data_IF_935051699131
#
_entry.id   IF_935051699131
#
_cell.length_a   1.000
_cell.length_b   1.000
_cell.length_c   1.000
_cell.angle_alpha   90.00
_cell.angle_beta   90.00
_cell.angle_gamma   90.00
#
_symmetry.space_group_name_H-M   'P 1'
#
loop_
_entity.id
_entity.type
_entity.pdbx_description
1 polymer ?
#
# COMPACT_ATOMS: atom_id res chain seq x y z
N UNK A 1 -17.27 -34.14 -5.29
CA UNK A 1 -17.81 -33.69 -6.47
C UNK A 1 -17.89 -32.04 -6.53
N UNK A 2 -17.12 -31.04 -6.97
CA UNK A 2 -17.91 -29.72 -6.86
C UNK A 2 -18.65 -29.56 -8.42
N UNK A 3 -19.82 -30.04 -8.53
CA UNK A 3 -20.34 -30.35 -10.11
C UNK A 3 -21.07 -29.26 -10.41
N UNK A 4 -20.82 -27.72 -9.51
CA UNK A 4 -21.01 -26.39 -10.42
C UNK A 4 -20.17 -25.28 -9.56
N UNK A 5 -19.11 -25.38 -10.43
CA UNK A 5 -18.06 -25.03 -10.28
C UNK A 5 -17.97 -23.82 -11.46
N UNK A 6 -18.76 -22.49 -11.62
CA UNK A 6 -18.48 -21.49 -12.50
C UNK A 6 -17.11 -20.63 -12.42
N UNK A 7 -16.53 -20.50 -13.17
CA UNK A 7 -15.67 -19.45 -13.35
C UNK A 7 -15.63 -18.53 -14.30
N UNK A 8 -15.35 -17.35 -13.79
CA UNK A 8 -15.88 -15.81 -14.78
C UNK A 8 -14.41 -15.35 -14.83
N UNK A 9 -13.75 -14.51 -16.01
CA UNK A 9 -12.61 -13.75 -15.89
C UNK A 9 -13.09 -12.42 -16.44
N UNK A 10 -13.20 -11.24 -15.96
CA UNK A 10 -13.43 -9.90 -16.10
C UNK A 10 -12.24 -9.21 -16.95
N UNK A 11 -11.99 -8.54 -17.79
CA UNK A 11 -11.21 -7.64 -18.48
C UNK A 11 -11.39 -6.20 -17.77
N UNK A 12 -10.74 -5.11 -17.60
CA UNK A 12 -10.75 -3.94 -17.77
C UNK A 12 -12.15 -2.93 -17.94
N UNK A 13 -12.43 -3.05 -19.27
CA UNK A 13 -13.51 -2.94 -20.25
C UNK A 13 -14.74 -3.30 -19.71
N UNK A 14 -14.80 -4.70 -18.94
CA UNK A 14 -15.85 -5.50 -18.45
C UNK A 14 -16.42 -4.89 -16.83
N UNK A 15 -15.36 -4.29 -16.28
CA UNK A 15 -16.36 -3.97 -14.85
C UNK A 15 -17.43 -3.06 -14.78
N UNK A 16 -18.30 -2.54 -15.55
CA UNK A 16 -19.23 -1.74 -15.40
C UNK A 16 -20.39 -3.33 -15.42
N UNK A 17 -19.84 -4.51 -16.40
CA UNK A 17 -20.94 -5.64 -16.15
C UNK A 17 -21.11 -6.53 -15.40
N UNK A 18 -19.28 -6.67 -14.03
CA UNK A 18 -19.24 -7.10 -13.10
C UNK A 18 -19.73 -6.19 -12.22
N UNK A 19 -19.71 -4.47 -11.94
CA UNK A 19 -21.12 -4.11 -10.89
C UNK A 19 -22.48 -4.33 -10.88
N UNK A 20 -22.61 -4.39 -12.61
CA UNK A 20 -24.19 -4.60 -12.88
C UNK A 20 -24.29 -6.19 -12.32
N UNK A 21 -23.63 -7.45 -12.62
CA UNK A 21 -23.45 -8.40 -12.05
C UNK A 21 -23.70 -9.08 -10.19
N UNK A 22 -23.02 -8.09 -9.47
CA UNK A 22 -22.76 -8.43 -8.78
C UNK A 22 -23.90 -7.37 -7.57
N UNK A 23 -24.95 -6.42 -8.60
CA UNK A 23 -26.11 -6.19 -8.14
C UNK A 23 -27.62 -6.83 -7.89
N UNK A 24 -26.92 -7.95 -9.49
CA UNK A 24 -28.36 -8.69 -9.80
C UNK A 24 -28.05 -9.96 -8.74
N UNK A 25 -27.00 -10.07 -8.72
CA UNK A 25 -26.21 -11.57 -7.75
C UNK A 25 -26.91 -11.24 -6.24
N UNK A 26 -26.50 -10.73 -5.83
CA UNK A 26 -26.85 -9.75 -4.95
C UNK A 26 -25.89 -10.62 -3.30
N UNK A 27 -24.14 -10.85 -3.95
CA UNK A 27 -23.90 -12.18 -3.46
C UNK A 27 -23.47 -11.56 -2.00
N UNK A 28 -23.09 -12.62 -1.19
CA UNK A 28 -22.88 -12.46 0.20
C UNK A 28 -21.61 -11.89 0.47
N UNK A 29 -20.62 -11.87 -0.59
CA UNK A 29 -19.10 -11.74 -0.14
C UNK A 29 -18.79 -10.71 -1.79
N UNK A 30 -18.37 -9.66 -2.00
CA UNK A 30 -17.93 -9.02 -3.03
C UNK A 30 -16.29 -8.87 -3.47
N UNK A 31 -16.28 -9.22 -4.94
CA UNK A 31 -14.70 -8.88 -5.42
C UNK A 31 -14.06 -7.71 -5.55
N UNK A 32 -15.07 -6.42 -5.86
CA UNK A 32 -14.85 -5.24 -5.73
C UNK A 32 -15.71 -4.30 -4.75
N UNK A 33 -15.84 -2.87 -5.62
CA UNK A 33 -16.39 -2.12 -4.89
C UNK A 33 -15.94 -0.56 -6.02
N UNK A 34 -16.81 -0.15 -6.24
CA UNK A 34 -17.32 1.29 -7.61
C UNK A 34 -15.86 2.07 -6.86
N UNK A 35 -15.04 2.72 -6.08
CA UNK A 35 -13.55 2.75 -5.46
C UNK A 35 -12.86 2.41 -6.11
N UNK A 36 -12.31 1.29 -6.42
CA UNK A 36 -11.59 -0.07 -7.08
C UNK A 36 -11.80 0.14 -8.45
N UNK A 37 -13.28 0.20 -8.57
CA UNK A 37 -13.28 0.04 -10.27
C UNK A 37 -13.35 1.37 -10.56
N UNK A 38 -13.49 2.86 -10.08
CA UNK A 38 -13.08 3.97 -10.29
C UNK A 38 -11.66 4.34 -10.63
N UNK A 39 -10.46 3.34 -9.66
CA UNK A 39 -9.59 3.73 -9.73
C UNK A 39 -8.72 1.98 -10.83
N UNK A 40 -9.12 1.48 -11.20
CA UNK A 40 -9.04 0.50 -12.09
C UNK A 40 -8.65 1.32 -13.89
N UNK A 41 -10.05 1.63 -13.86
CA UNK A 41 -10.41 2.85 -14.74
C UNK A 41 -9.44 4.07 -15.40
N UNK A 42 -8.94 4.77 -14.27
CA UNK A 42 -8.21 5.62 -14.44
C UNK A 42 -6.55 5.54 -14.45
N UNK A 43 -6.02 4.05 -14.21
CA UNK A 43 -5.19 3.53 -14.25
C UNK A 43 -4.30 3.82 -15.77
N UNK A 44 -3.13 4.34 -15.93
CA UNK A 44 -2.45 4.98 -16.54
C UNK A 44 -1.51 4.36 -17.34
N UNK A 45 -1.44 2.69 -16.44
CA UNK A 45 -0.81 1.89 -17.45
C UNK A 45 -1.67 0.67 -17.61
N UNK A 46 -3.09 0.30 -17.59
CA UNK A 46 -4.26 -0.10 -18.27
C UNK A 46 -4.11 -0.36 -19.35
N UNK A 47 -4.64 -1.47 -19.81
CA UNK A 47 -5.43 -1.30 -21.33
C UNK A 47 -7.15 -1.93 -20.84
N UNK A 48 -7.59 -1.67 -21.73
CA UNK A 48 -9.05 -2.33 -21.78
C UNK A 48 -9.49 -3.58 -21.96
N UNK A 49 -8.57 -4.02 -22.24
CA UNK A 49 -7.90 -5.92 -22.40
C UNK A 49 -7.52 -6.33 -21.12
N UNK A 50 -7.42 -5.77 -20.45
CA UNK A 50 -5.85 -6.78 -18.95
C UNK A 50 -7.15 -7.43 -18.59
N UNK A 51 -6.59 -8.67 -17.69
CA UNK A 51 -7.59 -9.29 -17.20
C UNK A 51 -7.42 -8.74 -15.33
N UNK A 52 -8.63 -8.01 -14.69
CA UNK A 52 -8.15 -7.70 -13.64
C UNK A 52 -9.28 -8.34 -12.69
N UNK A 53 -10.03 -9.24 -12.98
CA UNK A 53 -10.52 -10.53 -11.96
C UNK A 53 -10.67 -11.37 -12.49
N UNK A 54 -10.25 -12.61 -11.40
CA UNK A 54 -10.83 -14.13 -12.11
C UNK A 54 -12.22 -14.63 -10.79
N UNK A 55 -12.80 -15.21 -10.65
CA UNK A 55 -14.00 -15.77 -9.79
C UNK A 55 -14.16 -16.88 -10.21
N UNK A 56 -14.66 -17.48 -8.92
CA UNK A 56 -15.25 -18.75 -8.88
C UNK A 56 -16.63 -18.27 -8.32
N UNK A 57 -17.97 -18.73 -8.47
CA UNK A 57 -19.33 -19.29 -8.53
C UNK A 57 -19.57 -20.51 -7.81
N UNK A 58 -20.27 -21.06 -7.09
CA UNK A 58 -21.06 -22.27 -6.78
C UNK A 58 -21.75 -21.79 -6.19
N UNK A 59 -23.04 -23.20 -6.69
CA UNK A 59 -24.69 -22.49 -5.82
C UNK A 59 -25.09 -21.08 -5.52
N UNK A 60 -24.52 -20.14 -6.55
CA UNK A 60 -24.99 -19.01 -6.68
C UNK A 60 -24.23 -18.23 -5.93
N UNK A 61 -23.38 -18.33 -5.34
CA UNK A 61 -22.93 -17.59 -4.31
C UNK A 61 -20.80 -17.56 -5.27
N UNK A 62 -20.51 -16.01 -5.01
CA UNK A 62 -19.07 -16.03 -4.94
C UNK A 62 -18.32 -17.01 -3.85
N UNK A 63 -17.79 -17.22 -4.32
CA UNK A 63 -17.08 -18.64 -3.57
C UNK A 63 -15.41 -18.28 -3.73
N UNK A 64 -15.22 -18.17 -3.88
CA UNK A 64 -13.41 -17.54 -4.92
C UNK A 64 -13.27 -16.01 -5.56
N UNK A 65 -12.38 -15.37 -5.38
CA UNK A 65 -11.66 -14.63 -5.90
C UNK A 65 -9.98 -14.41 -6.14
N UNK A 66 -9.88 -13.77 -7.07
CA UNK A 66 -8.36 -12.90 -7.71
C UNK A 66 -8.64 -11.53 -7.89
N UNK A 67 -8.16 -10.48 -7.85
CA UNK A 67 -8.27 -9.51 -8.23
C UNK A 67 -6.50 -8.65 -8.68
N UNK A 68 -6.56 -7.93 -9.68
CA UNK A 68 -5.09 -7.80 -10.18
C UNK A 68 -5.24 -6.52 -10.74
N UNK A 69 -4.06 -5.37 -10.73
CA UNK A 69 -3.79 -4.20 -10.95
C UNK A 69 -2.62 -4.59 -11.83
N UNK A 70 -2.56 -3.77 -12.90
CA UNK A 70 -2.00 -3.82 -14.27
C UNK A 70 -0.76 -2.74 -14.18
N UNK A 71 0.51 -3.20 -14.22
CA UNK A 71 1.02 -2.21 -14.20
C UNK A 71 2.50 -2.16 -14.75
N UNK A 72 3.20 -1.35 -15.29
CA UNK A 72 4.85 -1.19 -15.96
C UNK A 72 5.78 -1.62 -15.06
N UNK A 73 6.79 -2.31 -15.62
CA UNK A 73 8.21 -2.58 -14.91
C UNK A 73 9.25 -1.64 -16.32
N UNK A 74 10.34 -0.64 -16.11
CA UNK A 74 10.98 -0.32 -17.28
C UNK A 74 12.27 -1.02 -17.13
N UNK A 75 12.88 -1.58 -18.28
CA UNK A 75 14.28 -2.18 -17.85
C UNK A 75 14.67 -2.09 -18.83
N UNK A 76 16.28 -1.51 -19.35
CA UNK A 76 17.20 -2.01 -20.47
C UNK A 76 16.50 -1.62 -21.71
N UNK A 77 15.39 -0.25 -21.47
CA UNK A 77 14.96 0.45 -23.09
C UNK A 77 13.41 0.10 -23.19
N UNK A 78 13.26 -1.13 -22.41
CA UNK A 78 11.53 -2.17 -23.10
C UNK A 78 11.19 -1.70 -21.66
N UNK A 79 9.56 -1.64 -21.80
CA UNK A 79 8.64 -2.18 -21.23
C UNK A 79 8.09 -2.82 -20.89
N UNK A 80 8.05 -3.47 -19.54
CA UNK A 80 7.32 -5.20 -19.62
C UNK A 80 6.11 -4.80 -18.31
N UNK A 81 4.98 -4.94 -19.36
CA UNK A 81 3.94 -5.11 -18.46
C UNK A 81 3.66 -6.65 -17.66
N UNK A 82 3.10 -6.37 -16.53
CA UNK A 82 2.59 -7.33 -15.70
C UNK A 82 1.71 -7.13 -14.68
N UNK A 83 0.90 -7.95 -13.52
CA UNK A 83 -0.02 -7.67 -12.94
C UNK A 83 0.29 -7.96 -11.73
N UNK A 84 0.36 -6.91 -10.79
CA UNK A 84 -0.16 -7.22 -8.99
C UNK A 84 -1.21 -7.87 -8.78
N UNK A 85 -0.80 -8.98 -8.04
CA UNK A 85 -1.93 -10.32 -7.39
C UNK A 85 -2.61 -9.28 -6.15
N UNK A 86 -2.88 -7.96 -6.31
CA UNK A 86 -4.03 -7.21 -5.62
C UNK A 86 -5.04 -7.81 -4.25
N UNK A 87 -5.24 -8.96 -4.51
CA UNK A 87 -6.29 -9.06 -3.85
C UNK A 87 -6.97 -10.55 -4.21
N UNK A 88 -6.70 -11.29 -2.93
CA UNK A 88 -7.05 -13.04 -3.12
C UNK A 88 -7.78 -13.50 -2.04
N UNK A 89 -8.96 -14.11 -2.23
CA UNK A 89 -10.03 -14.43 -1.23
C UNK A 89 -10.77 -15.68 -1.26
N UNK A 90 -11.20 -16.73 -0.22
CA UNK A 90 -12.03 -17.83 -1.06
C UNK A 90 -13.06 -18.05 0.55
N UNK A 91 -14.18 -17.94 -0.02
CA UNK A 91 -15.07 -18.38 1.34
C UNK A 91 -14.61 -19.01 2.36
N UNK A 92 -15.24 -19.12 3.31
CA UNK A 92 -14.18 -20.03 4.79
C UNK A 92 -14.71 -21.44 4.44
N UNK A 93 -15.43 -21.85 3.98
CA UNK A 93 -16.37 -23.40 3.92
C UNK A 93 -15.68 -23.57 2.15
N UNK A 94 -15.01 -23.15 1.66
CA UNK A 94 -14.51 -23.43 0.17
C UNK A 94 -13.07 -23.95 0.53
N UNK A 95 -12.44 -23.15 1.80
CA UNK A 95 -11.14 -23.40 2.00
C UNK A 95 -10.42 -24.97 1.54
N UNK A 96 -9.21 -25.15 1.50
CA UNK A 96 -8.75 -26.37 1.35
C UNK A 96 -9.17 -27.53 0.06
N UNK A 97 -9.89 -26.84 -0.55
CA UNK A 97 -10.91 -27.29 -1.73
C UNK A 97 -9.66 -27.08 -2.96
N UNK A 98 -8.75 -26.45 -2.79
CA UNK A 98 -8.03 -26.11 -3.90
C UNK A 98 -8.31 -25.01 -5.13
N UNK A 99 -9.35 -24.38 -4.79
CA UNK A 99 -10.10 -23.07 -5.17
C UNK A 99 -8.89 -22.11 -5.92
N UNK A 100 -8.30 -21.36 -4.57
CA UNK A 100 -6.83 -20.73 -4.68
C UNK A 100 -6.12 -21.38 -5.85
N UNK A 101 -5.46 -21.89 -5.56
CA UNK A 101 -4.74 -22.63 -6.82
C UNK A 101 -5.60 -23.05 -8.16
N UNK A 102 -6.46 -23.36 -8.37
CA UNK A 102 -7.14 -23.35 -9.42
C UNK A 102 -7.09 -21.73 -10.30
N UNK A 103 -7.58 -20.88 -9.30
CA UNK A 103 -7.62 -18.98 -9.80
C UNK A 103 -6.50 -18.86 -10.22
N UNK A 104 -5.53 -19.20 -9.30
CA UNK A 104 -4.19 -18.30 -9.60
C UNK A 104 -3.37 -19.43 -10.85
N UNK A 105 -3.74 -20.76 -10.75
CA UNK A 105 -3.04 -21.05 -12.34
C UNK A 105 -3.70 -19.96 -13.82
N UNK A 106 -5.15 -19.97 -13.27
CA UNK A 106 -5.63 -18.88 -14.50
C UNK A 106 -5.24 -17.76 -14.47
N UNK A 107 -4.60 -16.78 -13.37
CA UNK A 107 -4.36 -15.39 -13.36
C UNK A 107 -2.60 -15.94 -13.84
N UNK A 108 -2.19 -16.81 -13.45
CA UNK A 108 -1.11 -16.80 -14.30
C UNK A 108 -0.93 -17.32 -15.87
N UNK A 109 -1.93 -17.84 -16.57
CA UNK A 109 -2.20 -18.15 -17.48
C UNK A 109 -2.49 -16.44 -18.47
N UNK A 110 -3.57 -15.85 -17.86
CA UNK A 110 -3.64 -14.47 -18.83
C UNK A 110 -3.35 -13.48 -18.22
N UNK A 111 -1.91 -13.59 -17.66
CA UNK A 111 -0.91 -12.71 -17.71
C UNK A 111 0.38 -13.28 -18.00
N UNK A 112 0.41 -14.36 -18.84
CA UNK A 112 1.64 -15.25 -18.96
C UNK A 112 2.74 -15.24 -18.20
N UNK A 113 2.44 -15.18 -16.86
CA UNK A 113 3.27 -15.61 -15.72
C UNK A 113 3.82 -14.35 -15.48
N UNK A 114 3.32 -13.44 -16.02
CA UNK A 114 4.15 -12.05 -15.44
C UNK A 114 3.74 -11.46 -14.43
N UNK A 115 3.54 -11.94 -13.03
CA UNK A 115 2.68 -11.09 -12.26
C UNK A 115 3.69 -10.83 -10.68
N UNK A 116 3.43 -10.25 -9.95
CA UNK A 116 4.11 -9.67 -8.77
C UNK A 116 3.19 -9.39 -7.43
N UNK A 117 3.57 -9.45 -6.32
CA UNK A 117 2.84 -9.05 -5.11
C UNK A 117 3.66 -8.57 -3.83
N UNK A 118 2.72 -7.81 -2.92
CA UNK A 118 3.67 -6.71 -2.27
C UNK A 118 2.98 -7.79 -0.83
N UNK A 119 4.23 -8.26 0.33
CA UNK A 119 3.50 -9.04 1.33
C UNK A 119 2.96 -9.69 1.47
N UNK A 120 3.43 -11.01 1.88
CA UNK A 120 2.42 -12.18 1.42
C UNK A 120 1.25 -12.12 3.30
N UNK A 121 0.47 -12.23 3.06
CA UNK A 121 -0.26 -13.41 3.98
C UNK A 121 -0.01 -14.49 4.67
N UNK A 122 0.42 -14.95 5.68
CA UNK A 122 1.34 -15.94 5.97
C UNK A 122 0.63 -17.36 5.53
N UNK A 123 -0.19 -17.07 5.16
CA UNK A 123 -1.13 -18.80 4.73
C UNK A 123 -1.09 -18.30 3.28
N UNK A 124 -0.92 -17.71 2.45
CA UNK A 124 -0.82 -17.33 0.76
C UNK A 124 0.79 -17.51 0.79
N UNK A 125 1.40 -17.44 1.48
CA UNK A 125 3.15 -17.49 1.64
C UNK A 125 3.45 -19.30 1.59
N UNK A 126 2.67 -19.82 2.08
CA UNK A 126 2.92 -21.17 2.04
C UNK A 126 2.47 -21.89 0.44
N UNK A 127 1.52 -21.97 0.18
CA UNK A 127 0.96 -21.74 -1.35
C UNK A 127 1.78 -21.04 -2.29
N UNK A 128 2.22 -19.85 -2.59
CA UNK A 128 3.07 -19.77 -3.12
C UNK A 128 5.08 -20.42 -3.16
N UNK A 129 5.16 -20.55 -2.29
CA UNK A 129 6.46 -21.07 -1.81
C UNK A 129 6.53 -22.56 -2.25
N UNK A 130 5.26 -23.12 -2.19
CA UNK A 130 5.39 -24.92 -2.37
C UNK A 130 4.89 -24.78 -3.88
N UNK A 131 4.44 -23.74 -5.07
CA UNK A 131 4.66 -23.88 -6.14
C UNK A 131 5.93 -23.42 -6.75
N UNK A 132 6.78 -22.91 -5.78
CA UNK A 132 8.18 -22.84 -6.70
C UNK A 132 8.14 -21.78 -7.52
N UNK A 133 7.13 -20.85 -8.02
CA UNK A 133 7.07 -20.06 -9.10
C UNK A 133 7.67 -18.56 -8.86
N UNK A 134 7.74 -18.28 -7.69
CA UNK A 134 8.41 -17.17 -7.02
C UNK A 134 9.42 -16.58 -6.67
N UNK A 135 9.96 -16.05 -6.77
CA UNK A 135 11.05 -15.50 -5.92
C UNK A 135 10.78 -14.02 -5.52
N UNK A 136 11.91 -13.85 -4.63
CA UNK A 136 12.09 -12.28 -3.64
C UNK A 136 13.16 -11.20 -4.44
N UNK A 137 11.86 -10.52 -5.18
CA UNK A 137 12.90 -8.98 -6.03
C UNK A 137 13.44 -8.42 -5.19
N UNK A 138 12.93 -7.84 -3.84
CA UNK A 138 13.73 -7.27 -2.98
C UNK A 138 13.59 -6.98 -1.43
N UNK A 139 13.74 -6.71 -0.19
CA UNK A 139 13.24 -6.26 1.18
C UNK A 139 13.98 -5.01 1.55
N UNK A 140 12.57 -4.12 1.86
CA UNK A 140 12.63 -2.81 2.14
C UNK A 140 13.10 -3.57 3.64
N UNK A 141 14.23 -2.99 4.63
CA UNK A 141 14.53 -3.05 5.80
C UNK A 141 13.75 -1.32 6.59
N UNK A 142 12.64 -1.57 6.73
CA UNK A 142 12.08 0.00 7.72
C UNK A 142 12.09 -0.25 8.94
N UNK A 143 11.16 0.16 9.57
CA UNK A 143 10.66 0.80 10.64
C UNK A 143 9.64 1.00 11.13
N UNK A 144 8.82 0.28 12.30
CA UNK A 144 7.71 0.93 12.77
C UNK A 144 7.97 1.47 14.27
N UNK A 145 7.58 2.78 14.56
CA UNK A 145 8.24 4.23 15.07
C UNK A 145 6.52 4.10 16.36
N UNK A 146 7.11 4.23 17.02
CA UNK A 146 5.67 4.49 18.59
C UNK A 146 5.68 5.99 18.74
N UNK A 147 4.80 6.76 18.03
CA UNK A 147 5.10 8.12 18.72
C UNK A 147 3.88 8.44 19.41
N UNK A 148 2.93 7.90 20.15
CA UNK A 148 2.39 7.79 21.47
C UNK A 148 1.98 6.66 21.71
N UNK A 149 2.02 6.56 23.27
CA UNK A 149 1.05 5.01 23.65
C UNK A 149 -0.30 5.12 23.21
N UNK A 150 -0.27 3.72 23.08
CA UNK A 150 -1.71 3.14 22.31
C UNK A 150 -2.03 2.05 23.57
N UNK A 151 -2.06 2.17 24.77
CA UNK A 151 -1.92 0.67 25.77
C UNK A 151 -3.59 0.57 25.88
N UNK A 152 -4.49 1.83 25.25
CA UNK A 152 -5.85 1.63 25.25
C UNK A 152 -6.28 0.11 24.21
N UNK A 153 -5.62 0.60 22.98
CA UNK A 153 -5.89 -0.29 21.83
C UNK A 153 -5.22 -1.51 22.31
N UNK A 154 -4.17 -1.31 22.62
CA UNK A 154 -3.04 -2.71 23.13
C UNK A 154 -3.91 -3.77 23.80
N UNK A 155 -4.56 -3.21 24.98
CA UNK A 155 -4.92 -3.99 25.87
C UNK A 155 -6.37 -4.22 25.74
N UNK A 156 -7.10 -3.56 24.93
CA UNK A 156 -8.13 -4.41 24.28
C UNK A 156 -7.96 -5.49 23.43
N UNK A 157 -6.90 -5.58 22.40
CA UNK A 157 -6.84 -6.84 21.32
C UNK A 157 -5.96 -7.74 22.77
N UNK A 158 -5.43 -7.57 23.50
CA UNK A 158 -4.89 -8.53 24.42
C UNK A 158 -5.98 -8.96 25.40
N UNK A 159 -6.47 -8.55 26.21
CA UNK A 159 -7.16 -8.75 26.78
C UNK A 159 -8.77 -8.30 26.69
N UNK A 160 -9.71 -9.14 25.44
CA UNK A 160 -10.60 -8.71 25.15
C UNK A 160 -12.07 -9.24 26.38
N UNK A 161 -11.74 -9.35 27.12
CA UNK A 161 -12.54 -9.98 28.21
C UNK A 161 -12.92 -8.86 29.31
N UNK A 162 -11.78 -7.79 29.18
CA UNK A 162 -11.70 -6.85 30.24
C UNK A 162 -11.28 -5.70 29.55
N UNK A 163 -12.32 -5.67 27.95
CA UNK A 163 -12.42 -4.37 27.12
C UNK A 163 -13.31 -3.52 27.72
N UNK A 164 -14.39 -3.77 28.58
CA UNK A 164 -15.43 -2.91 29.59
C UNK A 164 -14.21 -1.60 30.30
N UNK A 165 -12.98 -2.06 30.92
CA UNK A 165 -12.19 -1.12 31.77
C UNK A 165 -11.42 0.07 30.94
N UNK A 166 -12.00 0.04 29.57
CA UNK A 166 -11.09 0.92 28.88
C UNK A 166 -11.08 2.51 29.07
N UNK A 167 -12.05 2.81 29.82
CA UNK A 167 -12.42 3.97 30.51
C UNK A 167 -11.21 4.42 31.69
N UNK A 168 -11.30 3.21 32.14
CA UNK A 168 -10.10 3.53 33.42
C UNK A 168 -8.60 3.80 32.91
N UNK A 169 -8.53 3.41 31.16
CA UNK A 169 -6.96 3.06 30.92
C UNK A 169 -6.47 4.23 30.47
N UNK A 170 -7.87 5.18 29.63
CA UNK A 170 -7.38 6.15 28.87
C UNK A 170 -6.81 7.40 29.69
N UNK A 171 -7.43 7.49 30.55
CA UNK A 171 -6.71 8.87 31.36
C UNK A 171 -5.21 8.11 31.98
N UNK A 172 -4.82 7.28 31.85
CA UNK A 172 -3.49 7.12 32.43
C UNK A 172 -3.01 6.79 30.37
N UNK A 173 -3.23 6.50 29.58
CA UNK A 173 -2.58 6.69 28.34
C UNK A 173 -2.50 7.96 27.98
N UNK A 174 -3.65 8.76 28.11
CA UNK A 174 -3.54 10.48 27.87
C UNK A 174 -2.44 11.37 28.66
N UNK A 175 -2.06 10.78 30.08
CA UNK A 175 -1.21 10.92 31.16
C UNK A 175 0.24 10.65 30.43
N UNK A 176 0.36 9.98 30.32
CA UNK A 176 1.93 8.66 29.36
C UNK A 176 2.27 9.93 28.23
N UNK A 177 1.10 10.46 27.82
CA UNK A 177 1.43 10.88 26.30
C UNK A 177 1.61 12.57 26.77
N UNK A 178 1.36 13.36 27.68
CA UNK A 178 1.29 14.90 27.96
C UNK A 178 2.33 14.59 28.58
N UNK A 179 2.86 13.67 29.55
CA UNK A 179 4.07 13.97 30.06
C UNK A 179 5.56 13.59 29.07
N UNK A 180 5.26 13.59 28.02
CA UNK A 180 6.27 13.11 26.63
C UNK A 180 6.44 14.04 25.97
N UNK A 181 5.60 15.02 26.19
CA UNK A 181 6.21 16.12 24.65
C UNK A 181 7.14 16.51 24.79
N UNK A 182 7.91 15.74 23.92
CA UNK A 182 9.16 16.34 23.72
C UNK A 182 9.26 17.84 23.18
N UNK A 183 10.01 18.86 23.37
CA UNK A 183 9.83 19.96 22.81
C UNK A 183 10.06 19.68 21.50
N UNK A 184 9.10 20.21 20.56
CA UNK A 184 9.26 20.64 18.74
C UNK A 184 10.17 20.62 18.52
N UNK A 185 11.68 19.95 17.61
CA UNK A 185 12.72 20.34 17.90
C UNK A 185 12.73 21.35 17.04
N UNK A 186 13.15 22.57 16.85
CA UNK A 186 13.62 23.77 16.60
C UNK A 186 14.86 23.44 14.37
N UNK A 187 13.94 23.20 13.09
CA UNK A 187 14.91 23.13 12.67
C UNK A 187 15.87 24.37 12.12
N UNK A 188 16.71 24.16 12.98
CA UNK A 188 17.78 25.15 12.88
C UNK A 188 19.62 24.70 12.07
N UNK A 189 19.86 25.77 11.11
CA UNK A 189 20.83 25.37 9.81
C UNK A 189 20.61 25.31 8.79
N UNK A 190 20.93 24.99 7.27
CA UNK A 190 20.20 25.32 6.16
C UNK A 190 18.85 25.28 5.55
N UNK A 191 18.52 26.28 5.17
CA UNK A 191 16.41 26.35 4.68
C UNK A 191 16.18 25.47 3.95
N UNK A 192 15.91 24.48 5.10
CA UNK A 192 14.87 23.65 4.12
C UNK A 192 13.65 23.18 4.21
N UNK A 193 12.67 24.45 3.28
CA UNK A 193 11.33 24.55 3.24
C UNK A 193 10.29 23.54 2.67
N UNK A 194 9.37 22.96 3.45
CA UNK A 194 8.23 21.74 3.01
C UNK A 194 7.11 22.31 2.21
N UNK A 195 6.84 22.81 0.96
CA UNK A 195 5.65 23.34 0.69
C UNK A 195 4.63 22.29 0.33
N UNK A 196 3.37 22.27 0.50
CA UNK A 196 2.12 21.51 0.11
C UNK A 196 1.89 21.93 -1.39
N UNK A 197 1.43 20.67 -1.91
CA UNK A 197 1.35 20.52 -2.97
C UNK A 197 -0.13 19.91 -3.24
N UNK A 198 -1.22 19.76 -3.91
CA UNK A 198 -1.96 19.34 -4.40
C UNK A 198 -1.85 18.37 -5.47
N UNK A 199 -0.84 18.37 -6.28
CA UNK A 199 -1.02 17.69 -7.43
C UNK A 199 0.65 16.79 -6.98
N UNK A 200 0.97 15.99 -7.70
CA UNK A 200 2.19 14.95 -7.13
C UNK A 200 3.48 15.74 -7.29
N UNK A 201 3.95 16.25 -8.86
CA UNK A 201 5.02 16.74 -9.27
C UNK A 201 4.78 17.56 -10.28
N UNK A 202 5.74 19.01 -10.30
CA UNK A 202 5.76 19.52 -11.84
C UNK A 202 6.31 18.41 -12.13
N UNK A 203 6.24 18.41 -13.66
CA UNK A 203 6.76 18.36 -14.89
C UNK A 203 8.67 18.93 -14.79
N UNK A 204 9.25 20.04 -14.35
CA UNK A 204 10.41 20.42 -14.05
C UNK A 204 11.27 19.28 -13.44
N UNK A 205 10.77 18.95 -12.22
CA UNK A 205 11.40 18.14 -10.91
C UNK A 205 11.68 16.71 -11.20
N UNK A 206 10.66 16.54 -12.39
CA UNK A 206 10.69 14.70 -13.07
C UNK A 206 11.80 14.72 -13.71
N UNK A 207 11.96 15.78 -14.43
CA UNK A 207 13.57 16.06 -15.77
C UNK A 207 14.55 16.31 -15.01
N UNK A 208 14.64 16.36 -13.51
CA UNK A 208 15.88 16.10 -12.91
C UNK A 208 16.40 14.98 -12.00
N UNK A 209 15.15 14.37 -11.92
CA UNK A 209 15.45 13.43 -10.88
C UNK A 209 16.02 12.13 -11.55
N UNK A 210 17.11 11.36 -11.53
CA UNK A 210 17.29 10.36 -12.24
C UNK A 210 16.33 9.31 -11.49
N UNK A 211 15.08 9.16 -12.11
CA UNK A 211 14.33 8.02 -11.58
C UNK A 211 14.38 6.50 -12.32
N UNK A 212 15.69 6.79 -13.47
CA UNK A 212 16.17 5.55 -13.94
C UNK A 212 17.13 4.43 -12.93
N UNK A 213 16.98 4.73 -11.26
CA UNK A 213 17.09 4.01 -10.61
C UNK A 213 16.50 2.88 -10.24
N UNK A 214 14.85 3.24 -10.46
CA UNK A 214 13.89 2.66 -9.96
C UNK A 214 13.06 2.12 -11.71
N UNK A 215 12.65 0.76 -11.43
CA UNK A 215 12.23 0.36 -13.08
C UNK A 215 10.96 0.87 -12.57
N UNK A 216 10.32 1.34 -11.96
CA UNK A 216 8.93 1.34 -11.93
C UNK A 216 8.07 2.74 -12.51
N UNK A 217 9.04 3.94 -12.21
CA UNK A 217 9.25 5.45 -13.29
C UNK A 217 7.65 5.87 -12.62
N UNK A 218 7.17 5.98 -11.31
CA UNK A 218 5.96 6.35 -11.36
C UNK A 218 6.28 8.21 -10.93
N UNK A 219 5.94 8.70 -12.31
CA UNK A 219 5.86 10.08 -12.43
C UNK A 219 4.16 10.77 -12.10
N UNK A 220 4.16 11.45 -12.75
CA UNK A 220 3.27 12.88 -12.27
C UNK A 220 1.66 11.87 -12.52
N UNK A 221 1.28 11.76 -13.88
CA UNK A 221 0.42 10.38 -14.12
C UNK A 221 0.14 9.71 -13.06
N UNK A 222 0.71 8.42 -12.62
CA UNK A 222 0.55 7.76 -11.74
C UNK A 222 0.57 7.86 -10.39
N UNK A 223 1.42 9.31 -9.74
CA UNK A 223 1.16 9.77 -8.46
C UNK A 223 -0.15 10.49 -8.42
N UNK A 224 -0.72 11.16 -9.01
CA UNK A 224 -1.81 11.93 -9.46
C UNK A 224 -3.23 10.24 -9.32
N UNK A 225 -2.87 9.92 -10.04
CA UNK A 225 -3.93 8.35 -10.26
C UNK A 225 -4.16 8.09 -8.94
N UNK A 226 -3.17 7.84 -8.25
CA UNK A 226 -3.04 7.61 -6.73
C UNK A 226 -3.55 8.15 -5.70
N UNK A 227 -3.54 9.83 -6.01
CA UNK A 227 -3.76 10.25 -5.07
C UNK A 227 -5.29 10.77 -5.11
N UNK A 228 -6.16 10.53 -6.75
CA UNK A 228 -7.31 10.93 -7.30
C UNK A 228 -8.22 9.45 -6.94
N UNK A 229 -7.46 8.49 -7.05
CA UNK A 229 -8.50 7.07 -6.82
C UNK A 229 -7.69 6.36 -5.91
N UNK A 230 -8.34 6.55 -4.59
CA UNK A 230 -8.21 5.59 -3.58
C UNK A 230 -8.65 4.86 -3.75
N UNK A 231 -8.42 3.67 -3.05
CA UNK A 231 -9.26 2.48 -2.56
C UNK A 231 -10.23 2.18 -1.22
N UNK A 232 -9.98 3.02 -0.34
CA UNK A 232 -10.43 3.28 1.10
C UNK A 232 -11.16 4.83 1.03
N UNK A 233 -12.55 4.88 2.02
CA UNK A 233 -12.72 6.11 1.90
C UNK A 233 -13.09 6.28 3.31
N UNK A 234 -13.66 7.52 3.82
CA UNK A 234 -13.79 7.85 5.24
C UNK A 234 -15.42 8.27 5.66
N UNK A 235 -16.10 8.03 4.08
CA UNK A 235 -17.27 8.32 4.03
C UNK A 235 -18.03 6.92 4.88
N UNK A 236 -19.38 7.48 5.11
CA UNK A 236 -20.41 6.67 6.18
C UNK A 236 -21.01 5.77 4.80
N UNK A 237 -20.93 6.20 3.75
CA UNK A 237 -21.81 5.50 2.63
C UNK A 237 -21.67 4.17 2.48
N UNK A 238 -19.92 3.88 2.77
CA UNK A 238 -19.40 2.46 2.39
C UNK A 238 -19.53 1.58 3.72
N UNK A 239 -20.49 1.79 5.19
CA UNK A 239 -20.12 1.11 5.72
C UNK A 239 -21.12 -0.45 5.26
N UNK A 240 -21.95 -0.55 4.43
CA UNK A 240 -22.69 -1.22 4.19
C UNK A 240 -21.69 -2.41 3.38
N UNK A 241 -21.39 -1.44 2.39
CA UNK A 241 -20.21 -2.16 1.94
C UNK A 241 -19.12 -3.07 2.41
N UNK A 242 -18.60 -2.47 3.06
CA UNK A 242 -17.24 -2.51 4.10
C UNK A 242 -17.58 -4.39 4.43
N UNK A 243 -19.03 -4.02 5.29
CA UNK A 243 -19.56 -5.92 5.79
C UNK A 243 -19.41 -7.30 4.61
N UNK A 244 -19.87 -6.66 3.01
CA UNK A 244 -19.34 -8.06 2.47
C UNK A 244 -18.31 -7.74 1.32
N UNK A 245 -17.01 -6.57 1.81
CA UNK A 245 -15.91 -6.15 1.13
C UNK A 245 -14.68 -7.11 2.27
N UNK A 246 -14.07 -8.24 1.54
CA UNK A 246 -13.43 -8.87 2.64
C UNK A 246 -11.82 -8.25 3.25
N UNK A 247 -11.94 -7.01 2.61
CA UNK A 247 -11.27 -6.13 2.51
C UNK A 247 -11.22 -4.42 2.95
N UNK A 248 -9.77 -3.56 3.26
CA UNK A 248 -10.48 -2.67 4.10
C UNK A 248 -10.72 -1.75 3.06
N UNK A 249 -12.04 -1.24 3.07
CA UNK A 249 -12.65 0.47 2.02
C UNK A 249 -13.27 0.84 3.40
N UNK A 250 -13.98 0.53 4.39
CA UNK A 250 -14.31 1.82 5.16
C UNK A 250 -12.84 2.46 6.39
N UNK A 251 -12.69 3.61 6.33
CA UNK A 251 -11.92 3.65 7.18
C UNK A 251 -12.66 5.14 8.08
N UNK A 252 -11.67 5.52 9.28
CA UNK A 252 -12.27 6.75 9.91
C UNK A 252 -11.66 7.57 9.71
N UNK A 253 -10.18 7.84 8.92
CA UNK A 253 -9.48 8.35 8.24
C UNK A 253 -8.75 8.35 7.40
N UNK A 254 -8.64 8.61 6.07
CA UNK A 254 -7.55 8.54 4.73
C UNK A 254 -7.48 10.23 3.76
N UNK A 255 -6.07 10.24 4.04
CA UNK A 255 -5.66 11.61 3.76
C UNK A 255 -3.93 11.68 3.02
N UNK A 256 -4.12 11.61 1.90
CA UNK A 256 -2.17 12.13 1.44
C UNK A 256 -1.81 13.60 1.37
N UNK A 257 -0.69 13.61 1.96
CA UNK A 257 -0.16 15.18 1.69
C UNK A 257 1.37 14.86 0.92
N UNK A 258 1.21 15.79 0.25
CA UNK A 258 2.56 15.96 -0.85
C UNK A 258 2.90 17.21 -0.44
N UNK A 259 4.19 17.01 -0.70
CA UNK A 259 5.19 18.27 -0.17
C UNK A 259 6.19 18.51 -1.40
N UNK A 260 6.65 19.48 -1.67
CA UNK A 260 8.19 19.70 -2.11
C UNK A 260 8.91 20.08 -1.04
N UNK A 261 10.24 19.42 -1.46
CA UNK A 261 11.42 20.09 -0.65
C UNK A 261 12.44 20.92 -1.10
N UNK A 262 11.91 22.24 -0.16
CA UNK A 262 12.94 23.19 -1.19
C UNK A 262 13.93 23.50 -0.19
N UNK A 263 15.36 23.33 -1.12
CA UNK A 263 16.48 24.31 -0.09
C UNK A 263 17.38 25.28 -1.08
N UNK A 264 17.64 26.09 0.28
CA UNK A 264 17.98 27.17 -0.54
C UNK A 264 17.48 27.93 -1.90
N UNK A 265 15.68 28.03 -1.53
CA UNK A 265 15.11 27.97 -3.07
C UNK A 265 15.22 27.26 -4.46
N UNK A 266 16.10 26.49 -3.69
CA UNK A 266 15.92 25.27 -4.96
C UNK A 266 15.11 24.22 -4.76
N UNK A 267 14.16 23.40 -5.53
CA UNK A 267 13.81 22.15 -5.41
C UNK A 267 14.86 21.28 -5.13
N UNK A 268 14.73 20.40 -4.21
CA UNK A 268 15.60 18.94 -4.32
C UNK A 268 14.67 18.27 -4.01
N UNK A 269 13.34 18.00 -3.74
CA UNK A 269 12.83 16.91 -3.36
C UNK A 269 11.13 16.49 -3.30
N UNK A 270 10.61 15.76 -3.37
CA UNK A 270 9.14 15.46 -3.50
C UNK A 270 9.15 14.42 -1.87
N UNK A 271 8.14 14.82 -1.28
CA UNK A 271 8.03 13.87 0.03
C UNK A 271 6.23 13.43 -0.19
N UNK A 272 5.69 12.13 -0.35
CA UNK A 272 4.33 11.75 -0.03
C UNK A 272 4.31 11.01 1.06
N UNK A 273 3.78 11.56 2.55
CA UNK A 273 2.74 11.19 3.58
C UNK A 273 1.60 10.59 3.32
N UNK A 274 1.39 9.28 3.93
CA UNK A 274 0.00 8.75 3.88
C UNK A 274 -0.82 8.45 5.24
N UNK A 275 -1.77 9.43 5.38
CA UNK A 275 -2.07 9.48 6.90
C UNK A 275 -3.41 8.32 6.97
N UNK A 276 -3.65 7.66 7.69
CA UNK A 276 -4.54 6.39 7.91
C UNK A 276 -5.46 6.00 9.18
N UNK A 277 -6.22 7.06 10.05
CA UNK A 277 -6.49 6.65 11.12
C UNK A 277 -5.60 7.00 11.61
N UNK A 278 -4.84 6.71 12.64
CA UNK A 278 -4.16 7.42 13.32
C UNK A 278 -1.93 6.50 13.41
N UNK A 279 -2.37 6.34 12.02
CA UNK A 279 -1.11 5.82 11.27
C UNK A 279 -0.76 6.58 10.45
N UNK A 280 0.61 6.67 10.27
CA UNK A 280 1.48 7.28 9.28
C UNK A 280 2.41 6.74 8.44
N UNK A 281 2.67 6.55 6.75
CA UNK A 281 3.37 6.46 6.46
C UNK A 281 4.14 7.04 5.32
N UNK A 282 5.28 6.68 4.74
CA UNK A 282 5.86 7.67 3.90
C UNK A 282 6.07 6.51 2.75
N UNK A 283 5.20 6.77 1.18
CA UNK A 283 4.76 5.99 0.44
C UNK A 283 6.26 5.94 -0.64
N UNK A 284 6.44 7.54 -0.33
CA UNK A 284 7.58 8.36 -1.82
C UNK A 284 7.89 9.00 -1.09
N UNK A 285 9.34 9.28 -1.23
CA UNK A 285 10.57 10.02 -0.81
C UNK A 285 11.44 10.41 -1.99
N UNK A 286 11.31 11.17 -2.91
CA UNK A 286 12.37 11.55 -3.93
C UNK A 286 13.31 12.65 -3.14
N UNK A 287 14.69 12.39 -3.45
CA UNK A 287 15.69 13.59 -3.48
C UNK A 287 16.38 13.28 -4.87
N UNK A 288 16.87 14.65 -5.23
CA UNK A 288 18.15 14.85 -5.70
C UNK A 288 19.01 14.41 -5.16
N UNK A 289 19.59 14.61 -4.14
CA UNK A 289 20.62 14.52 -3.32
C UNK A 289 20.29 13.57 -1.78
N UNK A 290 20.64 12.54 -1.54
CA UNK A 290 20.53 12.28 0.21
C UNK A 290 21.45 12.25 1.12
N UNK A 291 21.61 13.75 1.68
CA UNK A 291 22.81 14.15 2.47
C UNK A 291 22.14 13.65 4.21
N UNK A 292 23.35 13.44 5.09
CA UNK A 292 22.17 12.63 6.52
C UNK A 292 21.87 13.77 6.82
N UNK A 293 22.11 14.87 6.84
CA UNK A 293 21.85 16.57 7.70
C UNK A 293 20.00 16.85 6.62
N UNK A 294 19.79 16.27 5.31
CA UNK A 294 18.43 16.26 4.64
C UNK A 294 17.77 15.66 5.38
N UNK A 295 18.53 14.26 5.49
CA UNK A 295 17.13 13.43 5.70
C UNK A 295 16.65 13.73 7.43
N UNK A 296 18.11 14.23 8.16
CA UNK A 296 17.18 14.68 9.63
C UNK A 296 16.38 15.66 9.77
N UNK A 297 16.59 16.56 8.81
CA UNK A 297 15.60 17.62 8.59
C UNK A 297 14.35 17.14 8.44
N UNK A 298 14.08 16.09 7.20
CA UNK A 298 12.96 15.64 6.78
C UNK A 298 12.46 14.68 8.25
N UNK A 299 13.22 14.29 8.56
CA UNK A 299 12.45 13.19 10.02
C UNK A 299 11.92 14.33 11.04
N UNK A 300 12.86 15.07 10.90
CA UNK A 300 12.00 16.03 12.50
C UNK A 300 10.59 16.74 11.40
N UNK A 301 10.49 17.31 10.14
CA UNK A 301 8.89 17.60 9.61
C UNK A 301 7.94 15.91 9.39
N UNK A 302 8.76 14.93 9.02
CA UNK A 302 7.33 13.79 9.63
C UNK A 302 6.92 13.60 10.94
N UNK A 303 8.06 13.78 11.73
CA UNK A 303 7.50 14.35 13.35
C UNK A 303 6.75 14.79 13.90
N UNK A 304 6.77 16.09 13.32
CA UNK A 304 5.72 17.62 13.47
C UNK A 304 4.57 17.04 12.70
N UNK A 305 4.50 16.40 11.23
CA UNK A 305 3.72 16.21 10.84
C UNK A 305 2.76 14.77 11.83
N UNK A 306 3.41 14.35 12.13
CA UNK A 306 3.09 13.06 13.27
C UNK A 306 2.48 13.84 14.37
N UNK A 307 2.51 14.52 15.01
CA UNK A 307 2.14 15.73 16.08
C UNK A 307 0.98 16.61 15.79
N UNK A 308 0.76 17.07 14.69
CA UNK A 308 -0.37 17.49 14.40
C UNK A 308 -1.33 17.05 13.98
N UNK A 309 -0.83 15.92 13.00
CA UNK A 309 -2.24 15.14 13.08
C UNK A 309 -2.75 14.11 14.00
N UNK A 310 -2.07 14.32 15.14
CA UNK A 310 -2.16 13.03 15.96
C UNK A 310 -2.16 12.00 16.20
N UNK A 311 -0.80 11.10 15.26
CA UNK A 311 -0.43 9.68 15.12
C UNK A 311 0.24 9.09 16.09
N UNK A 312 -0.36 7.82 16.03
CA UNK A 312 0.16 7.16 17.20
C UNK A 312 1.33 6.18 16.63
N UNK A 313 1.29 6.06 15.44
CA UNK A 313 2.55 5.30 14.98
C UNK A 313 2.86 5.71 13.24
N UNK A 314 4.08 5.82 13.27
CA UNK A 314 4.36 5.62 11.72
C UNK A 314 5.32 5.05 11.57
N UNK A 315 5.25 4.68 10.26
CA UNK A 315 6.00 3.32 9.18
C UNK A 315 6.91 4.16 8.46
N UNK A 316 8.23 3.48 7.97
CA UNK A 316 8.90 3.85 7.56
C UNK A 316 9.95 2.74 6.49
N UNK A 317 9.48 2.49 5.40
CA UNK A 317 10.10 1.49 4.77
C UNK A 317 11.38 1.63 4.34
N UNK A 318 11.38 3.06 3.49
CA UNK A 318 12.44 3.52 3.23
C UNK A 318 13.99 3.76 4.30
N UNK A 319 15.06 2.42 4.07
CA UNK A 319 16.12 2.46 5.14
C UNK A 319 16.83 3.15 5.77
N UNK A 320 17.40 4.31 4.63
CA UNK A 320 18.00 5.31 4.67
C UNK A 320 17.03 6.41 5.63
N UNK A 321 16.03 6.78 5.21
CA UNK A 321 15.21 7.66 5.82
C UNK A 321 15.25 6.96 7.49
N UNK A 322 14.87 5.66 7.53
CA UNK A 322 14.27 5.06 8.52
C UNK A 322 15.46 4.98 9.83
N UNK A 323 16.66 4.84 9.02
CA UNK A 323 18.09 5.08 10.15
C UNK A 323 18.08 6.36 10.42
N UNK A 324 18.10 7.69 9.71
CA UNK A 324 18.08 8.97 10.37
C UNK A 324 16.77 9.25 10.83
N UNK A 325 15.88 8.89 10.87
CA UNK A 325 14.82 9.15 11.91
C UNK A 325 14.57 8.13 13.10
N UNK A 326 15.40 7.10 13.15
CA UNK A 326 15.88 6.39 14.50
C UNK A 326 16.50 7.47 15.52
N UNK A 327 17.21 8.23 14.96
CA UNK A 327 18.76 8.80 15.21
C UNK A 327 18.50 10.41 15.84
N UNK A 328 17.00 10.52 15.34
CA UNK A 328 16.19 11.38 16.31
C UNK A 328 15.93 11.24 17.23
N UNK A 329 15.54 9.91 18.09
CA UNK A 329 14.95 9.79 19.39
C UNK A 329 13.38 10.15 19.82
N UNK A 330 13.21 10.73 18.25
CA UNK A 330 11.80 11.35 18.64
C UNK A 330 10.50 10.20 18.25
N UNK A 331 10.49 9.48 19.36
CA UNK A 331 9.54 7.91 19.11
C UNK A 331 9.66 7.51 20.35
N UNK A 332 9.04 6.50 20.88
CA UNK A 332 8.65 5.75 22.46
C UNK A 332 9.71 4.72 22.39
N UNK A 333 8.88 3.65 21.54
CA UNK A 333 9.86 2.68 21.14
C UNK A 333 9.71 2.46 19.52
N UNK A 334 10.51 1.54 18.95
CA UNK A 334 10.77 0.75 17.40
C UNK A 334 10.43 -0.62 17.56
N UNK A 335 9.86 -0.88 16.19
CA UNK A 335 9.66 -2.07 15.83
C UNK A 335 10.66 -2.03 14.55
N UNK A 336 11.66 -3.49 14.02
CA UNK A 336 12.20 -3.54 12.96
C UNK A 336 11.28 -4.06 12.09
N UNK A 337 10.76 -3.50 10.97
CA UNK A 337 10.05 -4.07 9.98
C UNK A 337 10.97 -4.39 8.27
N UNK A 338 10.28 -5.87 7.85
CA UNK A 338 10.48 -6.28 6.47
C UNK A 338 9.68 -6.20 5.80
N UNK A 339 9.61 -5.60 4.13
CA UNK A 339 8.55 -5.68 3.36
C UNK A 339 9.52 -5.74 2.09
N UNK A 340 8.69 -7.40 1.80
CA UNK A 340 9.17 -7.65 0.98
C UNK A 340 8.33 -7.95 -0.63
N UNK A 341 9.39 -7.58 -1.80
CA UNK A 341 7.93 -7.56 -3.08
C UNK A 341 8.95 -9.39 -3.52
N UNK A 342 7.85 -9.62 -4.10
CA UNK A 342 8.05 -10.50 -4.53
C UNK A 342 7.32 -11.52 -6.32
N UNK A 343 8.47 -11.69 -7.22
CA UNK A 343 7.84 -11.59 -8.52
C UNK A 343 7.87 -13.19 -8.72
N UNK A 344 7.33 -13.57 -9.72
CA UNK A 344 7.29 -14.73 -10.19
C UNK A 344 8.87 -14.86 -11.29
N UNK A 345 9.33 -16.07 -11.48
CA UNK A 345 10.76 -16.33 -12.11
C UNK A 345 10.48 -15.86 -13.65
N UNK A 346 9.63 -15.95 -14.23
CA UNK A 346 9.59 -15.11 -15.26
C UNK A 346 9.43 -13.63 -15.42
N UNK A 347 8.56 -13.07 -14.42
CA UNK A 347 8.72 -11.61 -14.29
C UNK A 347 10.69 -11.24 -13.75
N UNK A 348 10.74 -11.95 -12.74
CA UNK A 348 12.34 -11.64 -12.44
C UNK A 348 13.39 -11.66 -13.70
N UNK A 349 13.07 -12.38 -14.44
CA UNK A 349 14.42 -12.95 -15.57
C UNK A 349 13.75 -11.91 -16.56
N UNK A 350 12.76 -11.21 -16.70
CA UNK A 350 12.30 -10.02 -17.76
C UNK A 350 12.73 -8.82 -17.32
N UNK A 351 12.68 -8.71 -15.70
CA UNK A 351 13.21 -7.57 -15.01
C UNK A 351 14.90 -7.48 -15.18
N UNK A 352 15.34 -8.48 -15.43
CA UNK A 352 16.88 -9.03 -15.30
C UNK A 352 17.14 -8.25 -13.52
N UNK A 353 17.39 -9.14 -12.99
CA UNK A 353 17.66 -8.93 -11.46
C UNK A 353 18.85 -7.58 -11.58
N UNK A 354 18.66 -6.62 -11.02
CA UNK A 354 19.96 -5.57 -11.25
C UNK A 354 20.53 -5.68 -9.50
N UNK A 355 21.93 -5.94 -9.26
CA UNK A 355 22.16 -5.15 -8.04
C UNK A 355 21.97 -3.84 -7.55
N UNK A 356 20.81 -3.57 -6.22
CA UNK A 356 20.47 -2.17 -5.88
C UNK A 356 19.17 -1.80 -6.64
N UNK A 357 18.26 -2.77 -6.77
CA UNK A 357 17.42 -2.21 -7.30
C UNK A 357 16.56 -0.96 -6.37
N UNK A 358 15.70 0.21 -6.64
CA UNK A 358 15.31 0.63 -6.17
C UNK A 358 13.93 0.91 -6.06
N UNK A 359 12.87 0.17 -4.89
CA UNK A 359 11.37 -0.29 -4.81
C UNK A 359 11.36 1.16 -3.56
N UNK A 360 10.12 1.70 -3.93
CA UNK A 360 9.79 2.61 -3.02
C UNK A 360 8.35 1.89 -2.33
N UNK A 361 8.14 2.19 -0.68
CA UNK A 361 6.86 1.81 -0.02
C UNK A 361 5.56 1.64 -1.27
N UNK A 362 5.79 2.74 -1.48
CA UNK A 362 4.39 3.39 -2.17
C UNK A 362 4.58 2.25 -4.09
N UNK A 363 5.31 1.75 -4.16
CA UNK A 363 5.50 0.60 -5.41
C UNK A 363 4.39 -0.53 -5.36
N UNK A 364 2.92 -1.03 -6.06
CA UNK A 364 2.48 -1.35 -6.03
C UNK A 364 0.84 -0.91 -5.59
N UNK A 365 0.12 -2.16 -5.21
CA UNK A 365 -1.27 -2.00 -4.75
C UNK A 365 -1.32 -1.47 -3.39
N UNK A 366 -0.24 -1.73 -2.12
CA UNK A 366 -0.52 -1.35 -1.00
C UNK A 366 -0.68 0.59 -0.92
N UNK A 367 -0.43 1.17 -1.88
CA UNK A 367 -0.33 2.34 -2.18
C UNK A 367 -1.87 2.93 -1.73
N UNK A 368 -2.88 1.54 -2.30
CA UNK A 368 -4.03 2.62 -1.89
C UNK A 368 -4.82 2.39 -0.92
N UNK A 369 -4.37 1.41 -0.04
CA UNK A 369 -4.63 0.78 0.96
C UNK A 369 -4.16 0.68 2.32
N UNK A 370 -3.01 1.03 2.51
CA UNK A 370 -1.90 0.48 3.28
C UNK A 370 -2.61 0.75 4.97
#
# INVERSE_FOLDING_TARGET
MINQLHISTFRLNELDDLLQLMEQKKWTHLPTNQLRVASYRNNPRAKPTDVVAIMAEAEGELVSFRTLLPDHYHSEGKVIRFAWNSGSWTHPAWRRKGLSKLLFVKVYEAWDGLLAYSNFAPNSHQLNTASNRYEMLCELNGSKFFIKSDLETVFAKRMPSLAGLKSLIKPFDELINILQLKKTPRLAGQNINFEPIEEALPESFYKQVHFEKTGFLRGNDELNWIIRNPWISADNTWVAAQKKYPFTLKVQRAVRHCYKIISNGNEIGFLMLFLKNSQLTVPYLHLLESTPETLKKISYFIYNQSIIHRIKTLLIANEALSVAYQKTKLYKYRVQRKQAYYVTKKLGKAIGTRENMNIYDGDGDHVFSN
#
